data_IF_327010938750
#
_entry.id   IF_327010938750
#
_cell.length_a   1.000
_cell.length_b   1.000
_cell.length_c   1.000
_cell.angle_alpha   90.00
_cell.angle_beta   90.00
_cell.angle_gamma   90.00
#
_symmetry.space_group_name_H-M   'P 1'
#
loop_
_entity.id
_entity.type
_entity.pdbx_description
1 polymer ?
#
# COMPACT_ATOMS: atom_id res chain seq x y z
N UNK A 1 -9.86 -5.79 -30.19
CA UNK A 1 -11.21 -5.07 -29.28
C UNK A 1 -11.96 -7.09 -28.85
N UNK A 2 -11.59 -7.14 -27.78
CA UNK A 2 -12.15 -8.27 -27.36
C UNK A 2 -13.78 -7.97 -27.23
N UNK A 3 -14.76 -8.26 -27.78
CA UNK A 3 -16.33 -8.60 -27.19
C UNK A 3 -16.58 -9.58 -26.13
N UNK A 4 -17.57 -8.88 -24.79
CA UNK A 4 -17.46 -9.67 -24.15
C UNK A 4 -18.26 -10.30 -24.05
N UNK A 5 -18.57 -11.34 -24.97
CA UNK A 5 -20.20 -11.43 -24.99
C UNK A 5 -20.04 -13.44 -25.94
N UNK A 6 -19.24 -13.48 -26.22
CA UNK A 6 -19.07 -15.44 -26.39
C UNK A 6 -18.91 -16.31 -25.52
N UNK A 7 -20.04 -16.49 -24.74
CA UNK A 7 -19.93 -17.40 -23.54
C UNK A 7 -20.28 -18.67 -24.29
N UNK A 8 -19.44 -19.75 -24.32
CA UNK A 8 -19.60 -21.25 -24.63
C UNK A 8 -20.86 -21.75 -24.24
N UNK A 9 -21.64 -21.85 -24.96
CA UNK A 9 -23.26 -22.81 -24.62
C UNK A 9 -22.87 -23.91 -24.18
N UNK A 10 -21.89 -24.63 -24.23
CA UNK A 10 -21.28 -26.23 -24.42
C UNK A 10 -20.73 -26.62 -22.97
N UNK A 11 -20.82 -27.59 -22.54
CA UNK A 11 -20.22 -28.52 -21.76
C UNK A 11 -18.72 -29.07 -22.08
N UNK A 12 -17.68 -29.05 -21.41
CA UNK A 12 -16.23 -29.88 -21.69
C UNK A 12 -16.24 -30.76 -21.18
N UNK A 13 -15.69 -31.95 -21.80
CA UNK A 13 -15.12 -33.29 -20.55
C UNK A 13 -13.63 -32.71 -20.40
N UNK A 14 -13.05 -32.64 -21.25
CA UNK A 14 -11.84 -32.29 -21.63
C UNK A 14 -10.79 -31.25 -22.03
N UNK A 15 -9.94 -30.09 -21.79
CA UNK A 15 -9.33 -29.53 -22.62
C UNK A 15 -8.07 -29.45 -22.52
N UNK A 16 -7.07 -29.55 -24.12
CA UNK A 16 -6.15 -29.67 -23.77
C UNK A 16 -5.60 -28.86 -24.50
N UNK A 17 -4.74 -28.51 -23.89
CA UNK A 17 -3.80 -26.87 -24.41
C UNK A 17 -2.37 -27.22 -25.60
N UNK A 18 -2.25 -27.11 -26.43
CA UNK A 18 -1.17 -28.16 -27.22
C UNK A 18 -0.61 -26.76 -27.87
N UNK A 19 1.00 -26.78 -27.53
CA UNK A 19 1.53 -25.68 -27.74
C UNK A 19 2.42 -25.47 -28.94
N UNK A 20 1.42 -26.09 -30.22
CA UNK A 20 1.55 -26.51 -31.70
C UNK A 20 0.34 -26.92 -32.66
N UNK A 21 0.36 -26.24 -33.89
CA UNK A 21 -0.83 -26.95 -34.64
C UNK A 21 -1.12 -28.09 -34.85
N UNK A 22 -2.06 -28.58 -34.48
CA UNK A 22 -2.80 -29.99 -34.75
C UNK A 22 -2.95 -30.58 -36.09
N UNK A 23 -2.59 -31.31 -36.62
CA UNK A 23 -2.96 -32.06 -37.85
C UNK A 23 -4.60 -32.75 -37.98
N UNK A 24 -4.96 -32.67 -39.08
CA UNK A 24 -6.67 -33.07 -39.25
C UNK A 24 -6.89 -34.45 -38.62
N UNK A 25 -5.72 -35.15 -38.75
CA UNK A 25 -5.93 -36.52 -38.10
C UNK A 25 -5.68 -36.71 -36.60
N UNK A 26 -5.00 -35.73 -36.17
CA UNK A 26 -5.01 -35.44 -34.16
C UNK A 26 -6.15 -34.75 -34.19
N UNK A 27 -7.00 -34.02 -34.49
CA UNK A 27 -8.09 -33.28 -34.22
C UNK A 27 -9.43 -34.26 -34.55
N UNK A 28 -9.35 -35.40 -34.85
CA UNK A 28 -10.66 -36.51 -35.14
C UNK A 28 -10.14 -37.53 -34.06
N UNK A 29 -9.17 -38.08 -33.57
CA UNK A 29 -8.89 -39.20 -32.79
C UNK A 29 -9.15 -38.26 -31.37
N UNK A 30 -10.13 -39.19 -30.46
CA UNK A 30 -10.57 -39.20 -29.27
C UNK A 30 -9.40 -39.20 -28.54
N UNK A 31 -8.83 -38.26 -27.71
CA UNK A 31 -7.48 -38.20 -27.09
C UNK A 31 -7.71 -38.33 -25.46
N UNK A 32 -7.00 -39.23 -24.42
CA UNK A 32 -7.28 -39.27 -23.27
C UNK A 32 -6.56 -38.98 -22.19
N UNK A 33 -5.26 -39.02 -23.24
CA UNK A 33 -4.21 -37.95 -22.89
C UNK A 33 -3.06 -37.55 -23.91
N UNK A 34 -2.87 -36.18 -23.30
CA UNK A 34 -1.95 -35.73 -24.49
C UNK A 34 -0.73 -35.55 -24.05
N UNK A 35 0.96 -36.28 -24.28
CA UNK A 35 2.25 -36.03 -23.86
C UNK A 35 2.40 -34.68 -24.21
N UNK A 36 2.07 -34.10 -24.95
CA UNK A 36 2.62 -32.75 -26.02
C UNK A 36 1.85 -31.55 -24.95
N UNK A 37 0.43 -32.12 -24.54
CA UNK A 37 0.05 -30.67 -23.82
C UNK A 37 0.76 -29.80 -22.73
N UNK A 38 0.63 -28.49 -23.22
CA UNK A 38 1.06 -27.80 -21.95
C UNK A 38 0.30 -27.81 -20.76
N UNK A 39 -1.07 -27.81 -20.89
CA UNK A 39 -1.79 -28.50 -19.98
C UNK A 39 -3.34 -29.11 -20.30
N UNK A 40 -3.61 -29.85 -19.39
CA UNK A 40 -4.78 -31.13 -19.32
C UNK A 40 -5.69 -30.43 -18.37
N UNK A 41 -7.12 -30.51 -18.76
CA UNK A 41 -7.95 -30.29 -17.45
C UNK A 41 -8.83 -31.94 -17.31
N UNK A 42 -9.19 -32.59 -16.94
CA UNK A 42 -10.01 -33.85 -16.75
C UNK A 42 -11.53 -33.24 -15.96
N UNK A 43 -12.71 -33.23 -16.47
CA UNK A 43 -13.90 -33.19 -15.47
C UNK A 43 -14.52 -34.38 -15.61
N UNK A 44 -14.34 -34.86 -14.24
CA UNK A 44 -15.08 -36.47 -14.20
C UNK A 44 -16.81 -36.14 -13.43
N UNK A 45 -17.69 -36.31 -13.68
CA UNK A 45 -18.95 -36.63 -13.08
C UNK A 45 -19.05 -35.12 -13.03
N UNK A 46 -19.16 -33.62 -13.72
CA UNK A 46 -19.17 -32.52 -13.73
C UNK A 46 -18.41 -31.89 -12.55
N UNK A 47 -17.78 -32.06 -11.63
CA UNK A 47 -16.56 -32.03 -10.74
C UNK A 47 -15.62 -31.75 -11.08
N UNK A 48 -15.13 -30.29 -11.09
CA UNK A 48 -14.03 -30.00 -10.56
C UNK A 48 -13.00 -30.79 -9.93
N UNK A 49 -12.48 -31.42 -10.13
CA UNK A 49 -11.40 -31.93 -9.40
C UNK A 49 -10.39 -31.03 -8.88
N UNK A 50 -10.19 -30.60 -8.08
CA UNK A 50 -8.95 -29.85 -7.49
C UNK A 50 -7.95 -30.12 -7.63
N UNK A 51 -7.35 -30.34 -8.75
CA UNK A 51 -6.01 -30.40 -8.69
C UNK A 51 -5.17 -29.15 -8.05
N UNK A 52 -4.20 -29.21 -7.31
CA UNK A 52 -3.61 -27.93 -6.61
C UNK A 52 -3.07 -27.43 -7.65
N UNK A 53 -3.85 -25.87 -7.99
CA UNK A 53 -3.20 -24.83 -8.82
C UNK A 53 -2.02 -24.52 -8.60
N UNK A 54 -0.98 -25.14 -8.88
CA UNK A 54 0.53 -24.09 -8.49
C UNK A 54 -0.01 -22.55 -10.02
N UNK A 55 -0.30 -21.58 -9.58
CA UNK A 55 -0.48 -20.15 -10.00
C UNK A 55 0.92 -19.53 -10.10
N UNK A 56 0.86 -19.48 -11.37
CA UNK A 56 1.97 -18.25 -11.01
C UNK A 56 2.05 -17.22 -12.06
N UNK A 57 2.89 -16.24 -12.01
CA UNK A 57 2.51 -14.89 -13.00
C UNK A 57 2.92 -14.96 -14.48
N UNK A 58 1.85 -14.77 -15.15
CA UNK A 58 2.47 -14.83 -16.68
C UNK A 58 2.87 -13.81 -17.28
N UNK A 59 3.36 -13.68 -18.59
CA UNK A 59 3.73 -12.17 -19.18
C UNK A 59 3.45 -12.49 -20.68
N UNK A 60 3.11 -11.29 -21.51
CA UNK A 60 2.96 -11.29 -23.18
C UNK A 60 3.86 -12.41 -23.42
N UNK A 61 3.02 -13.42 -24.24
CA UNK A 61 3.81 -14.55 -25.59
C UNK A 61 4.16 -16.17 -24.26
N UNK A 62 3.26 -16.35 -22.59
CA UNK A 62 3.58 -17.13 -22.45
C UNK A 62 2.15 -17.97 -22.50
N UNK A 63 1.33 -17.64 -23.53
CA UNK A 63 -0.15 -18.19 -24.18
C UNK A 63 0.01 -17.91 -25.56
N UNK A 64 1.45 -18.18 -25.98
CA UNK A 64 2.10 -18.37 -27.37
C UNK A 64 1.19 -17.10 -27.96
N UNK A 65 0.74 -15.92 -27.73
CA UNK A 65 0.41 -14.80 -28.01
C UNK A 65 0.92 -13.94 -29.13
N UNK A 66 0.81 -13.59 -30.21
CA UNK A 66 1.65 -12.90 -30.87
C UNK A 66 0.35 -11.83 -31.85
N UNK A 67 1.05 -10.29 -31.73
CA UNK A 67 2.24 -10.14 -30.87
C UNK A 67 1.71 -9.69 -29.87
N UNK A 68 3.60 -9.52 -28.87
CA UNK A 68 2.90 -9.55 -27.50
C UNK A 68 4.26 -8.20 -27.02
N UNK A 69 4.53 -7.57 -25.82
CA UNK A 69 5.38 -6.87 -25.00
C UNK A 69 6.16 -7.48 -24.36
N UNK A 70 6.17 -8.95 -24.99
CA UNK A 70 6.89 -9.60 -23.19
C UNK A 70 6.83 -9.41 -21.98
N UNK A 71 7.73 -9.26 -21.17
CA UNK A 71 7.75 -8.86 -20.03
C UNK A 71 7.34 -6.91 -19.01
N UNK A 72 7.07 -6.49 -20.70
CA UNK A 72 6.88 -4.95 -20.13
C UNK A 72 5.36 -4.61 -20.15
N UNK A 73 4.90 -5.67 -19.03
CA UNK A 73 3.43 -5.74 -18.60
C UNK A 73 3.55 -5.09 -16.76
N UNK A 74 4.54 -5.30 -16.18
CA UNK A 74 5.30 -4.97 -14.89
C UNK A 74 6.25 -3.88 -14.98
N UNK A 75 5.39 -2.54 -15.03
CA UNK A 75 5.99 -1.30 -14.96
C UNK A 75 6.26 -0.46 -13.37
N UNK A 76 5.99 -1.18 -12.70
CA UNK A 76 5.84 -0.54 -11.05
C UNK A 76 4.70 -0.34 -10.48
N UNK A 77 4.68 0.79 -9.62
CA UNK A 77 3.56 0.95 -8.78
C UNK A 77 2.84 -0.31 -8.28
N UNK A 78 2.58 -1.78 -8.63
CA UNK A 78 1.77 -2.59 -8.22
C UNK A 78 2.65 -3.88 -9.05
N UNK A 79 2.16 -5.05 -7.46
CA UNK A 79 2.52 -6.26 -8.36
C UNK A 79 1.63 -6.52 -8.72
N UNK A 80 1.68 -8.40 -9.98
CA UNK A 80 0.80 -8.54 -10.66
C UNK A 80 -0.21 -8.94 -9.88
N UNK A 81 -0.08 -9.49 -8.66
CA UNK A 81 -1.38 -9.65 -7.84
C UNK A 81 -2.07 -8.38 -7.50
N UNK A 82 -2.00 -6.97 -7.94
CA UNK A 82 -2.30 -5.64 -7.18
C UNK A 82 -2.01 -5.73 -6.16
N UNK A 83 -1.30 -6.00 -5.20
CA UNK A 83 -0.53 -5.45 -3.68
C UNK A 83 0.04 -4.33 -4.54
N UNK A 84 -0.10 -2.89 -3.62
CA UNK A 84 0.85 -1.58 -4.00
C UNK A 84 2.44 -1.62 -3.39
N UNK A 85 3.15 -1.16 -4.51
CA UNK A 85 4.50 -0.88 -4.22
C UNK A 85 4.58 0.09 -3.56
N UNK A 86 5.56 0.40 -2.88
CA UNK A 86 5.80 1.67 -2.18
C UNK A 86 5.57 2.89 -2.65
N UNK A 87 6.17 2.91 -3.90
CA UNK A 87 6.10 4.07 -4.51
C UNK A 87 4.75 4.18 -5.18
N UNK A 88 3.39 3.90 -4.82
CA UNK A 88 2.25 3.80 -5.02
C UNK A 88 1.56 4.78 -3.95
N UNK A 89 2.15 5.36 -2.80
CA UNK A 89 2.00 5.53 -1.62
C UNK A 89 2.51 7.30 -1.81
N UNK A 90 3.53 7.23 -2.31
CA UNK A 90 4.16 8.82 -3.08
C UNK A 90 3.09 8.90 -4.08
N UNK A 91 3.13 8.30 -5.47
CA UNK A 91 2.16 8.68 -6.12
C UNK A 91 0.43 9.35 -5.60
N UNK A 92 0.21 8.37 -4.69
CA UNK A 92 -1.33 8.82 -4.01
C UNK A 92 -0.95 10.58 -2.95
N UNK A 93 0.60 10.42 -2.60
CA UNK A 93 0.54 11.46 -2.05
C UNK A 93 0.84 12.95 -2.91
N UNK A 94 1.26 12.39 -4.13
CA UNK A 94 1.54 14.02 -5.16
C UNK A 94 0.22 14.39 -6.00
N UNK A 95 -0.18 12.87 -5.73
CA UNK A 95 -1.81 12.99 -6.69
C UNK A 95 -2.94 13.68 -5.90
N UNK A 96 -2.83 14.07 -4.41
CA UNK A 96 -3.73 14.51 -3.73
C UNK A 96 -4.49 15.91 -4.55
N UNK A 97 -5.35 16.00 -4.24
CA UNK A 97 -6.16 17.27 -4.51
C UNK A 97 -6.24 18.18 -3.63
N UNK A 98 -5.57 18.73 -3.10
CA UNK A 98 -5.45 19.68 -2.13
C UNK A 98 -3.96 19.89 -1.04
N UNK A 99 -3.73 20.73 -0.07
CA UNK A 99 -2.77 20.91 0.56
C UNK A 99 -3.33 21.24 1.73
N UNK A 100 -2.54 21.17 2.72
CA UNK A 100 -2.23 21.47 3.72
C UNK A 100 -0.98 21.96 4.94
N UNK A 101 -0.73 23.72 5.23
CA UNK A 101 0.06 23.87 6.02
C UNK A 101 -0.08 24.56 6.98
N UNK A 102 1.09 24.17 7.70
CA UNK A 102 1.28 24.49 9.20
C UNK A 102 1.66 25.91 9.49
N UNK A 103 0.87 26.69 10.06
CA UNK A 103 1.34 28.15 10.23
C UNK A 103 1.40 28.73 11.54
N UNK A 104 1.43 27.40 12.65
CA UNK A 104 2.07 27.70 14.24
C UNK A 104 0.59 27.90 14.55
N UNK A 105 0.51 28.00 15.90
CA UNK A 105 -0.37 28.67 16.59
C UNK A 105 -1.74 27.87 16.43
N UNK A 106 -1.79 26.43 16.39
CA UNK A 106 -2.61 25.77 16.14
C UNK A 106 -3.21 25.78 14.96
N UNK A 107 -2.86 26.22 14.01
CA UNK A 107 -3.55 27.14 13.07
C UNK A 107 -3.13 26.25 11.45
N UNK A 108 -3.92 25.74 10.58
CA UNK A 108 -3.48 25.41 9.43
C UNK A 108 -4.32 25.59 8.18
N UNK A 109 -3.31 26.58 7.38
CA UNK A 109 -4.12 26.80 5.69
C UNK A 109 -4.31 25.74 5.61
N UNK A 110 -5.47 25.55 4.62
CA UNK A 110 -6.26 24.02 3.77
C UNK A 110 -6.32 24.82 2.40
N UNK A 111 -5.93 24.57 1.27
CA UNK A 111 -5.94 24.77 0.28
C UNK A 111 -6.87 23.34 -0.61
N UNK A 112 -7.47 24.03 -1.40
CA UNK A 112 -8.33 23.02 -2.14
C UNK A 112 -8.21 23.27 -3.36
N UNK A 113 -7.57 21.97 -3.92
CA UNK A 113 -6.75 22.22 -5.94
C UNK A 113 -7.87 21.68 -6.78
N UNK A 114 -9.31 20.91 -5.70
CA UNK A 114 -10.12 20.26 -6.90
C UNK A 114 -11.64 21.55 -7.30
N UNK A 115 -11.58 20.82 -8.77
CA UNK A 115 -11.98 22.03 -9.44
C UNK A 115 -13.61 22.21 -9.03
N UNK A 116 -13.97 21.33 -8.70
CA UNK A 116 -15.79 21.33 -8.53
C UNK A 116 -16.48 20.79 -7.12
N UNK A 117 -15.39 20.41 -6.69
CA UNK A 117 -15.49 19.34 -5.03
C UNK A 117 -15.21 20.40 -3.92
N UNK A 118 -16.45 20.79 -2.71
CA UNK A 118 -15.77 21.52 -1.75
C UNK A 118 -15.55 20.59 -0.60
N UNK A 119 -14.68 20.90 0.32
CA UNK A 119 -13.51 20.00 0.90
C UNK A 119 -14.68 19.47 2.17
N UNK A 120 -15.97 20.33 2.26
CA UNK A 120 -17.04 20.05 3.60
C UNK A 120 -17.76 18.30 3.17
N UNK A 121 -17.08 18.21 1.92
CA UNK A 121 -18.01 16.67 1.57
C UNK A 121 -16.84 15.26 2.23
N UNK A 122 -15.74 15.86 2.52
CA UNK A 122 -14.68 15.17 2.95
C UNK A 122 -14.53 15.06 5.19
N UNK A 123 -14.54 14.26 6.01
CA UNK A 123 -14.26 14.62 7.09
C UNK A 123 -12.81 14.64 7.59
N UNK A 124 -12.71 15.79 8.21
CA UNK A 124 -10.97 16.16 8.49
C UNK A 124 -10.62 16.33 10.09
N UNK A 125 -9.56 15.48 10.14
CA UNK A 125 -9.39 15.17 11.30
C UNK A 125 -7.81 15.24 11.91
N UNK A 126 -7.56 15.49 12.52
CA UNK A 126 -6.22 15.83 12.88
C UNK A 126 -5.68 14.41 14.20
N UNK A 127 -4.51 14.63 14.40
CA UNK A 127 -3.79 13.65 15.41
C UNK A 127 -2.63 14.01 15.62
N UNK A 128 -2.49 14.61 17.22
CA UNK A 128 -1.10 14.74 17.36
C UNK A 128 -0.66 13.68 18.37
N UNK A 129 0.65 13.48 17.66
CA UNK A 129 1.29 12.01 18.76
C UNK A 129 2.90 12.70 19.21
N UNK A 130 3.49 12.40 20.45
CA UNK A 130 4.80 12.44 21.25
C UNK A 130 5.70 11.22 20.78
N UNK A 131 6.09 10.86 20.47
CA UNK A 131 7.55 9.69 19.83
C UNK A 131 6.51 8.65 19.40
N UNK A 132 5.35 9.23 18.38
CA UNK A 132 4.63 8.06 17.74
C UNK A 132 3.64 7.86 18.62
N UNK A 133 3.02 8.32 19.46
CA UNK A 133 2.04 8.13 20.33
C UNK A 133 1.02 8.86 20.66
N UNK A 134 -0.30 8.65 20.24
CA UNK A 134 -1.50 9.60 19.96
C UNK A 134 -1.64 10.18 21.56
N UNK A 135 -1.46 11.69 21.68
CA UNK A 135 -1.64 12.46 23.25
C UNK A 135 -2.86 13.37 22.64
N UNK A 136 -3.41 13.42 21.82
CA UNK A 136 -4.75 14.53 21.27
C UNK A 136 -5.00 13.80 19.95
N UNK A 137 -6.00 13.87 19.89
CA UNK A 137 -6.85 14.01 18.16
C UNK A 137 -7.88 14.58 18.68
N UNK A 138 -8.53 15.08 17.35
CA UNK A 138 -9.54 16.39 17.03
C UNK A 138 -10.17 15.83 15.94
N UNK A 139 -11.34 16.75 15.64
CA UNK A 139 -12.57 16.67 14.23
C UNK A 139 -12.52 18.12 13.83
N UNK A 140 -12.67 18.86 12.70
CA UNK A 140 -13.30 20.26 12.59
C UNK A 140 -13.89 20.13 11.38
N UNK A 141 -14.94 20.97 11.67
CA UNK A 141 -15.68 21.60 10.43
C UNK A 141 -15.03 22.30 9.09
N UNK A 142 -14.64 21.76 8.12
CA UNK A 142 -13.81 22.54 7.16
C UNK A 142 -15.09 22.54 6.00
N UNK A 143 -14.92 23.70 5.35
CA UNK A 143 -15.48 23.75 3.47
C UNK A 143 -14.58 24.90 3.48
N UNK A 144 -14.27 24.62 2.66
CA UNK A 144 -13.67 25.27 1.51
C UNK A 144 -14.27 25.15 0.10
N UNK A 145 -14.07 25.89 -0.93
CA UNK A 145 -14.73 25.68 -1.87
C UNK A 145 -13.72 25.45 -3.15
N UNK A 146 -14.19 25.35 -4.15
CA UNK A 146 -12.91 24.70 -5.26
C UNK A 146 -12.00 25.88 -5.40
N UNK A 147 -10.41 25.53 -5.40
CA UNK A 147 -9.65 26.64 -5.71
C UNK A 147 -9.39 27.82 -5.38
N UNK A 148 -10.04 27.44 -3.84
CA UNK A 148 -9.94 28.31 -2.54
C UNK A 148 -9.00 27.53 -1.45
N UNK A 149 -8.40 28.49 -0.39
CA UNK A 149 -7.99 28.46 0.51
C UNK A 149 -8.87 28.97 1.83
N UNK A 150 -8.70 28.22 3.03
CA UNK A 150 -8.94 29.04 4.63
C UNK A 150 -8.09 28.46 5.66
N UNK A 151 -8.13 29.73 6.40
CA UNK A 151 -7.52 29.05 7.96
C UNK A 151 -8.38 28.23 8.39
N UNK A 152 -7.68 27.20 9.51
CA UNK A 152 -8.48 26.74 10.40
C UNK A 152 -7.76 26.40 11.72
N UNK A 153 -8.21 27.22 12.46
CA UNK A 153 -7.86 26.74 14.22
C UNK A 153 -8.25 25.30 14.42
N UNK A 154 -7.10 25.10 14.46
CA UNK A 154 -7.26 23.37 15.53
C UNK A 154 -7.92 23.20 17.05
N UNK A 155 -8.64 22.59 17.76
CA UNK A 155 -8.95 22.58 19.08
C UNK A 155 -7.62 21.66 19.73
N UNK A 156 -6.47 22.06 19.32
CA UNK A 156 -5.50 21.41 19.87
C UNK A 156 -5.43 22.37 21.50
N UNK A 157 -5.58 21.43 22.24
CA UNK A 157 -5.24 21.66 23.90
C UNK A 157 -3.72 22.02 24.48
N UNK A 158 -3.63 23.26 25.13
CA UNK A 158 -2.30 23.06 25.85
C UNK A 158 -1.57 21.61 26.30
N UNK A 159 -0.25 21.34 26.29
CA UNK A 159 0.38 20.20 26.87
C UNK A 159 1.45 20.78 26.89
N UNK A 160 2.37 19.64 27.59
CA UNK A 160 3.44 20.08 28.78
C UNK A 160 4.50 19.33 27.66
N UNK A 161 5.33 19.93 26.69
CA UNK A 161 6.31 19.07 26.31
C UNK A 161 7.88 19.04 26.73
N UNK A 162 7.72 17.53 27.02
CA UNK A 162 9.02 16.95 27.25
C UNK A 162 10.30 17.06 26.42
N UNK A 163 11.22 17.32 27.19
CA UNK A 163 12.77 17.45 26.80
C UNK A 163 13.38 15.82 25.94
N UNK A 164 13.35 16.20 24.47
CA UNK A 164 13.67 15.17 23.94
C UNK A 164 12.68 14.67 23.22
N UNK A 165 11.60 14.37 23.39
CA UNK A 165 10.57 13.97 22.99
C UNK A 165 10.42 15.02 21.27
N UNK A 166 9.19 13.96 20.39
CA UNK A 166 9.39 14.62 19.21
C UNK A 166 7.83 14.48 19.10
N UNK A 167 7.13 15.86 18.63
CA UNK A 167 6.08 16.08 18.16
C UNK A 167 5.34 16.11 16.66
N UNK A 168 4.61 15.42 16.26
CA UNK A 168 4.29 15.64 14.97
C UNK A 168 2.79 15.30 14.86
N UNK A 169 2.02 16.63 13.79
CA UNK A 169 0.78 17.05 13.49
C UNK A 169 0.47 16.09 12.66
N UNK A 170 -0.72 15.12 12.59
CA UNK A 170 -1.03 14.67 11.31
C UNK A 170 -2.67 15.26 11.08
N UNK A 171 -2.83 16.00 9.37
CA UNK A 171 -4.36 16.56 9.32
C UNK A 171 -4.18 15.40 8.46
N UNK A 172 -5.91 15.26 8.21
CA UNK A 172 -6.51 14.08 7.18
C UNK A 172 -7.55 14.56 6.94
N UNK A 173 -7.88 14.94 5.26
CA UNK A 173 -9.73 14.70 5.16
C UNK A 173 -9.76 12.99 4.24
N UNK A 174 -10.45 13.11 5.11
CA UNK A 174 -11.17 11.47 4.49
C UNK A 174 -12.59 11.01 4.42
N UNK A 175 -12.88 10.08 3.15
CA UNK A 175 -14.05 9.87 2.84
C UNK A 175 -15.46 9.64 3.89
N UNK A 176 -16.45 10.21 3.98
CA UNK A 176 -17.31 10.00 5.08
C UNK A 176 -17.97 8.82 4.58
N UNK A 177 -18.20 8.38 3.35
CA UNK A 177 -19.52 6.95 3.12
C UNK A 177 -18.38 6.43 1.84
N UNK A 178 -19.09 5.00 2.07
CA UNK A 178 -18.52 4.43 0.93
C UNK A 178 -18.88 4.88 -0.60
N UNK A 179 -17.82 4.77 -1.14
CA UNK A 179 -17.84 4.88 -2.69
C UNK A 179 -17.25 3.23 -3.86
N UNK A 180 -17.93 4.09 -4.94
CA UNK A 180 -17.29 3.25 -5.78
C UNK A 180 -16.36 2.33 -5.99
N UNK A 181 -15.17 3.46 -5.40
CA UNK A 181 -13.98 2.52 -5.43
C UNK A 181 -12.68 3.13 -4.38
N UNK A 182 -13.54 3.35 -3.01
CA UNK A 182 -12.65 3.05 -1.48
C UNK A 182 -13.85 3.76 -1.07
N UNK A 183 -13.39 2.81 0.47
CA UNK A 183 -14.36 2.85 1.48
C UNK A 183 -14.48 3.81 2.31
N UNK A 184 -15.52 4.49 3.11
CA UNK A 184 -15.15 5.40 4.07
C UNK A 184 -14.36 4.97 5.41
N UNK A 185 -13.65 6.63 5.16
CA UNK A 185 -12.31 6.58 6.15
C UNK A 185 -11.08 6.62 4.99
N UNK A 186 -11.23 6.33 3.77
CA UNK A 186 -10.40 6.31 2.81
C UNK A 186 -9.49 7.71 2.93
N UNK A 187 -8.22 7.88 3.25
CA UNK A 187 -7.53 9.45 3.28
C UNK A 187 -6.79 9.28 1.94
N UNK A 188 -7.61 11.22 1.48
CA UNK A 188 -7.57 11.66 0.22
C UNK A 188 -6.81 12.79 0.02
N UNK A 189 -6.42 13.91 1.47
CA UNK A 189 -5.64 14.65 1.44
C UNK A 189 -5.02 14.01 3.07
N UNK A 190 -3.71 14.40 2.76
CA UNK A 190 -2.91 13.67 4.45
C UNK A 190 -1.91 14.80 4.18
N UNK A 191 -1.10 15.28 5.48
CA UNK A 191 0.01 16.04 5.66
C UNK A 191 0.10 16.08 6.78
N UNK A 192 1.25 15.85 7.13
CA UNK A 192 2.32 15.74 8.82
C UNK A 192 2.79 16.85 8.92
N UNK A 193 2.92 17.49 10.63
CA UNK A 193 4.13 18.49 10.64
C UNK A 193 4.75 17.97 11.66
N UNK A 194 6.09 18.43 11.00
CA UNK A 194 7.18 18.20 12.56
C UNK A 194 6.60 19.22 13.65
N UNK A 195 6.40 19.44 14.66
CA UNK A 195 5.96 20.16 15.55
C UNK A 195 7.54 20.54 16.28
N UNK A 196 7.66 21.75 16.32
CA UNK A 196 8.95 22.08 17.35
C UNK A 196 9.11 21.83 18.62
N UNK A 197 9.67 20.74 19.46
CA UNK A 197 9.84 20.31 20.78
C UNK A 197 9.83 21.27 22.05
N UNK A 198 10.33 20.85 23.31
CA UNK A 198 11.10 21.42 24.21
C UNK A 198 11.97 22.75 24.02
N UNK A 199 12.67 22.25 22.80
CA UNK A 199 13.93 23.00 23.01
C UNK A 199 15.11 22.85 23.73
N UNK A 200 14.36 22.08 24.83
CA UNK A 200 15.86 21.19 25.31
C UNK A 200 16.42 19.75 25.37
N UNK A 201 17.53 20.47 24.73
CA UNK A 201 18.55 18.86 24.26
C UNK A 201 18.40 18.10 25.93
N UNK A 202 18.06 16.61 25.27
CA UNK A 202 18.43 15.32 26.34
C UNK A 202 20.05 15.40 26.72
N UNK A 203 20.14 15.99 27.71
CA UNK A 203 21.28 15.80 28.68
C UNK A 203 22.64 14.67 28.12
N UNK A 204 23.63 14.70 27.41
CA UNK A 204 24.10 13.24 26.77
C UNK A 204 24.23 12.31 28.44
N UNK A 205 24.23 11.36 28.35
CA UNK A 205 25.06 10.02 29.62
C UNK A 205 26.47 10.29 29.75
N UNK A 206 26.92 10.23 30.77
CA UNK A 206 28.09 10.22 30.72
C UNK A 206 28.34 8.71 30.94
N UNK A 207 28.76 8.57 29.69
CA UNK A 207 29.84 7.54 28.93
C UNK A 207 31.03 6.54 30.02
N UNK A 208 31.82 7.74 30.21
CA UNK A 208 32.86 7.30 31.22
C UNK A 208 32.38 6.63 32.07
N UNK A 209 30.71 6.55 33.39
CA UNK A 209 30.58 5.99 34.82
C UNK A 209 30.16 4.69 33.85
N UNK A 210 29.69 4.18 32.56
CA UNK A 210 28.93 3.22 32.59
C UNK A 210 30.32 1.95 32.04
N UNK A 211 29.53 0.84 32.45
CA UNK A 211 30.38 -0.25 32.23
C UNK A 211 30.38 -0.91 30.87
N UNK A 212 31.81 -0.95 30.97
CA UNK A 212 32.27 -1.72 29.72
C UNK A 212 31.28 -2.72 29.31
N UNK A 213 30.93 -2.47 27.68
CA UNK A 213 30.34 -3.79 27.01
C UNK A 213 31.08 -5.05 26.77
N UNK A 214 30.76 -6.20 26.67
CA UNK A 214 31.46 -7.05 26.33
C UNK A 214 31.14 -7.41 24.74
N UNK A 215 32.18 -7.36 23.55
CA UNK A 215 31.61 -7.84 22.58
C UNK A 215 32.37 -9.17 21.84
N UNK A 216 31.15 -10.27 21.86
CA UNK A 216 31.85 -11.46 20.97
C UNK A 216 31.65 -11.74 19.27
N UNK A 217 33.03 -11.69 18.74
CA UNK A 217 32.83 -11.92 17.24
C UNK A 217 32.93 -12.94 16.65
N UNK A 218 31.83 -13.32 16.23
CA UNK A 218 31.48 -14.89 15.61
C UNK A 218 31.80 -15.08 14.08
N UNK A 219 31.75 -15.88 13.52
CA UNK A 219 31.88 -15.84 11.88
C UNK A 219 30.69 -15.61 11.25
N UNK A 220 29.38 -15.15 11.68
CA UNK A 220 28.21 -15.00 11.01
C UNK A 220 27.41 -13.62 11.99
N UNK A 221 27.88 -13.91 13.69
CA UNK A 221 27.37 -12.32 14.15
C UNK A 221 27.71 -12.28 15.20
N UNK A 222 27.20 -10.78 15.90
CA UNK A 222 28.07 -10.20 16.86
C UNK A 222 27.47 -10.50 18.08
N UNK A 223 27.96 -11.41 19.28
CA UNK A 223 26.69 -10.55 20.61
C UNK A 223 27.59 -9.62 20.98
N UNK A 224 26.73 -8.63 21.91
CA UNK A 224 27.05 -7.69 22.34
C UNK A 224 26.24 -8.16 23.66
N UNK A 225 27.12 -8.05 24.45
CA UNK A 225 26.37 -8.20 26.37
C UNK A 225 27.16 -7.31 27.16
N UNK A 226 25.91 -6.82 27.99
CA UNK A 226 26.19 -5.61 29.18
C UNK A 226 25.35 -5.90 30.31
N UNK A 227 25.42 -5.17 31.11
CA UNK A 227 24.65 -5.68 32.45
C UNK A 227 22.64 -5.54 32.27
N UNK A 228 22.06 -6.54 32.67
CA UNK A 228 20.66 -6.75 32.13
C UNK A 228 20.26 -7.29 30.39
N UNK A 229 21.19 -6.90 29.52
CA UNK A 229 21.23 -7.58 28.19
C UNK A 229 21.87 -8.32 27.73
N UNK A 230 21.22 -8.68 26.47
CA UNK A 230 22.51 -9.35 25.35
C UNK A 230 21.74 -9.18 24.06
N UNK A 231 22.58 -8.84 23.04
CA UNK A 231 22.12 -8.00 21.76
C UNK A 231 23.05 -9.38 20.73
N UNK A 232 21.92 -10.05 19.72
CA UNK A 232 22.63 -10.58 18.93
C UNK A 232 22.76 -9.82 17.07
N UNK A 233 23.72 -9.60 16.43
CA UNK A 233 23.45 -8.79 15.36
C UNK A 233 24.14 -10.03 14.36
N UNK A 234 23.23 -10.00 13.47
CA UNK A 234 23.31 -11.58 12.28
C UNK A 234 23.95 -10.50 10.81
#
# INVERSE_FOLDING_TARGET
SYTDSEVFPGTFDEVHVIPRALTEEELSEERTEAEDAAAWFAFEDGKETPREQETYFAYGGDWMDSPNAGNFCQNGLVFPDRTAQPELLEVKKVYQNGDIEWKGDNTVTVSNENLFTNLSEYDFTWTLTEDGYEIQSGTEEVAVDPLASVDVKLSIKDFEKKPGSQYHLTCVFSLKEDTEWAKAGHHVIEEQFKLDGSGEAVKAEDISAMTALNVEDGEKEYTVSGEGFKAVVN
#
